data_IF_417219643505
#
_entry.id   IF_417219643505
#
_cell.length_a   1.000
_cell.length_b   1.000
_cell.length_c   1.000
_cell.angle_alpha   90.00
_cell.angle_beta   90.00
_cell.angle_gamma   90.00
#
_symmetry.space_group_name_H-M   'P 1'
#
loop_
_entity.id
_entity.type
_entity.pdbx_description
1 polymer ?
#
# COMPACT_ATOMS: atom_id res chain seq x y z
N UNK A 1 -14.30 32.78 -18.66
CA UNK A 1 -13.36 31.08 -18.40
C UNK A 1 -12.27 31.30 -17.77
N UNK A 2 -12.99 30.95 -16.69
CA UNK A 2 -12.08 30.64 -15.12
C UNK A 2 -12.95 30.60 -13.42
N UNK A 3 -14.55 29.99 -14.30
CA UNK A 3 -15.45 29.29 -13.03
C UNK A 3 -15.87 28.23 -13.30
N UNK A 4 -15.34 27.15 -13.84
CA UNK A 4 -15.69 25.55 -14.36
C UNK A 4 -15.28 25.18 -13.29
N UNK A 5 -14.03 25.05 -12.04
CA UNK A 5 -13.26 24.35 -11.55
C UNK A 5 -13.35 23.90 -10.06
N UNK A 6 -14.75 24.59 -9.74
CA UNK A 6 -14.78 24.40 -8.41
C UNK A 6 -15.91 23.56 -7.71
N UNK A 7 -16.76 22.66 -8.46
CA UNK A 7 -17.89 21.79 -7.41
C UNK A 7 -18.11 20.18 -8.17
N UNK A 8 -17.18 19.59 -9.16
CA UNK A 8 -17.21 17.98 -9.17
C UNK A 8 -16.32 17.55 -8.21
N UNK A 9 -16.91 17.59 -6.89
CA UNK A 9 -17.08 16.59 -6.04
C UNK A 9 -17.93 16.10 -5.65
N UNK A 10 -18.31 15.12 -7.27
CA UNK A 10 -19.02 13.99 -6.90
C UNK A 10 -18.40 13.13 -6.09
N UNK A 11 -18.91 12.58 -4.75
CA UNK A 11 -19.05 11.88 -3.77
C UNK A 11 -19.96 10.95 -3.83
N UNK A 12 -19.82 9.90 -5.41
CA UNK A 12 -20.59 8.84 -5.66
C UNK A 12 -20.65 8.14 -4.31
N UNK A 13 -21.73 8.48 -3.76
CA UNK A 13 -22.55 7.92 -2.67
C UNK A 13 -23.32 7.01 -3.56
N UNK A 14 -22.52 6.05 -4.20
CA UNK A 14 -22.47 4.48 -4.53
C UNK A 14 -23.20 3.84 -3.42
N UNK A 15 -24.64 4.19 -2.96
CA UNK A 15 -25.17 3.23 -1.93
C UNK A 15 -24.36 1.43 -1.58
N UNK A 16 -23.65 1.61 -0.28
CA UNK A 16 -22.95 0.52 -0.37
C UNK A 16 -24.00 -0.48 0.49
N UNK A 17 -24.69 -1.05 -0.43
CA UNK A 17 -25.50 -2.30 0.43
C UNK A 17 -25.32 -2.90 1.16
N UNK A 18 -25.58 -1.96 2.39
CA UNK A 18 -25.06 -2.91 3.62
C UNK A 18 -25.77 -4.66 3.63
N UNK A 19 -24.75 -5.62 2.79
CA UNK A 19 -25.20 -6.43 3.22
C UNK A 19 -25.40 -7.40 4.40
N UNK A 20 -26.23 -7.37 5.50
CA UNK A 20 -25.83 -7.73 6.80
C UNK A 20 -25.38 -9.32 6.44
N UNK A 21 -25.18 -9.98 5.79
CA UNK A 21 -24.29 -11.12 5.66
C UNK A 21 -22.74 -11.09 6.45
N UNK A 22 -22.31 -11.32 7.41
CA UNK A 22 -20.48 -11.26 8.08
C UNK A 22 -20.40 -12.22 6.60
N UNK A 23 -19.15 -11.13 6.03
CA UNK A 23 -18.80 -11.57 4.87
C UNK A 23 -17.50 -12.30 5.04
N UNK A 24 -17.37 -13.42 6.22
CA UNK A 24 -16.41 -13.92 6.16
C UNK A 24 -14.76 -13.82 5.48
N UNK A 25 -13.92 -13.56 6.21
CA UNK A 25 -12.98 -13.23 5.09
C UNK A 25 -12.22 -14.42 5.52
N UNK A 26 -12.55 -14.98 4.51
CA UNK A 26 -11.61 -16.50 4.31
C UNK A 26 -10.25 -16.38 4.30
N UNK A 27 -9.67 -17.09 5.56
CA UNK A 27 -8.57 -17.16 6.16
C UNK A 27 -8.54 -16.19 7.91
N UNK A 28 -9.96 -15.35 8.18
CA UNK A 28 -9.56 -15.15 9.07
C UNK A 28 -11.43 -15.77 10.33
N UNK A 29 -11.46 -17.02 9.67
CA UNK A 29 -12.26 -17.62 10.44
C UNK A 29 -11.87 -17.87 11.75
N UNK A 30 -12.57 -17.87 13.28
CA UNK A 30 -12.60 -17.86 14.54
C UNK A 30 -11.90 -19.00 14.99
N UNK A 31 -11.70 -20.05 13.87
CA UNK A 31 -10.89 -21.25 13.79
C UNK A 31 -9.25 -21.27 13.50
N UNK A 32 -8.94 -19.82 12.91
CA UNK A 32 -7.57 -20.11 12.63
C UNK A 32 -7.23 -19.39 13.51
N UNK A 33 -5.48 -20.09 13.95
CA UNK A 33 -4.55 -19.53 14.85
C UNK A 33 -4.21 -18.17 14.64
N UNK A 34 -4.39 -17.05 15.88
CA UNK A 34 -3.96 -15.69 15.61
C UNK A 34 -2.42 -15.56 16.19
N UNK A 35 -1.76 -16.54 16.64
CA UNK A 35 0.05 -16.44 16.81
C UNK A 35 0.52 -16.83 15.39
N UNK A 36 1.05 -15.15 15.76
CA UNK A 36 2.36 -15.21 14.51
C UNK A 36 3.06 -15.70 14.54
N UNK A 37 3.55 -16.33 15.89
CA UNK A 37 5.10 -17.52 15.17
C UNK A 37 4.73 -18.72 14.47
N UNK A 38 3.43 -18.66 14.10
CA UNK A 38 3.22 -19.97 12.99
C UNK A 38 3.08 -19.47 11.68
N UNK A 39 3.26 -18.23 11.33
CA UNK A 39 3.03 -17.48 9.86
C UNK A 39 4.33 -16.58 9.70
N UNK A 40 5.36 -16.28 10.75
CA UNK A 40 6.17 -15.38 10.70
C UNK A 40 7.98 -16.70 10.77
N UNK A 41 8.32 -16.81 10.10
CA UNK A 41 9.58 -17.34 9.76
C UNK A 41 11.02 -16.83 9.50
N UNK A 42 11.44 -16.11 10.91
CA UNK A 42 12.89 -15.13 10.77
C UNK A 42 14.21 -15.52 10.14
N UNK A 43 13.83 -17.16 10.60
CA UNK A 43 15.27 -17.73 9.54
C UNK A 43 15.23 -17.77 8.19
N UNK A 44 14.00 -17.28 7.54
CA UNK A 44 14.08 -17.07 5.97
C UNK A 44 13.31 -16.01 5.02
N UNK A 45 14.06 -15.56 4.49
CA UNK A 45 13.34 -14.65 3.45
C UNK A 45 12.89 -14.63 3.34
N UNK A 46 11.47 -14.10 3.47
CA UNK A 46 10.43 -13.83 2.57
C UNK A 46 10.14 -12.45 1.35
N UNK A 47 11.20 -11.88 1.70
CA UNK A 47 10.99 -10.62 0.38
C UNK A 47 11.84 -11.20 -0.51
N UNK A 48 10.58 -10.87 -1.63
CA UNK A 48 11.19 -11.35 -3.20
C UNK A 48 11.42 -9.93 -3.78
N UNK A 49 11.45 -9.03 -3.90
CA UNK A 49 12.14 -7.65 -4.13
C UNK A 49 12.16 -6.15 -2.83
N UNK A 50 13.32 -6.00 -2.90
CA UNK A 50 14.13 -5.24 -2.29
C UNK A 50 14.40 -4.19 -2.45
N UNK A 51 14.31 -2.82 -2.43
CA UNK A 51 15.18 -1.53 -2.81
C UNK A 51 16.44 -1.63 -2.45
N UNK A 52 17.64 -1.66 -3.26
CA UNK A 52 18.69 -1.53 -2.96
C UNK A 52 19.05 -0.31 -2.01
N UNK A 53 18.52 0.98 -1.63
CA UNK A 53 19.12 2.36 -1.25
C UNK A 53 18.04 2.17 0.33
N UNK A 54 17.23 0.81 0.75
CA UNK A 54 16.42 0.45 1.62
C UNK A 54 17.57 0.38 3.17
N UNK A 55 16.97 1.79 3.82
CA UNK A 55 17.62 1.78 5.15
C UNK A 55 19.28 2.55 4.68
N UNK A 56 19.85 2.73 3.97
CA UNK A 56 21.14 3.17 3.80
C UNK A 56 21.19 4.16 4.30
N UNK A 57 20.67 5.43 4.24
CA UNK A 57 20.77 6.82 5.06
C UNK A 57 19.67 6.73 5.82
N UNK A 58 20.45 7.42 6.90
CA UNK A 58 18.79 8.04 7.81
C UNK A 58 18.17 9.08 7.28
N UNK A 59 16.60 8.87 8.09
CA UNK A 59 15.46 9.57 7.07
C UNK A 59 14.77 9.96 8.07
N UNK A 60 14.57 11.19 8.34
CA UNK A 60 13.66 11.86 9.00
C UNK A 60 12.04 11.41 8.97
N UNK A 61 11.87 10.62 7.93
CA UNK A 61 10.43 10.47 8.10
C UNK A 61 10.76 9.47 7.07
N UNK A 62 10.02 8.20 7.35
CA UNK A 62 9.41 6.82 6.11
C UNK A 62 8.06 6.65 6.39
N UNK A 63 8.06 6.57 4.80
CA UNK A 63 6.21 6.85 4.74
C UNK A 63 6.25 5.23 3.87
N UNK A 64 5.47 4.23 4.65
CA UNK A 64 4.80 2.89 4.12
C UNK A 64 3.81 3.14 3.21
N UNK A 65 3.60 2.71 2.12
CA UNK A 65 2.39 2.90 1.36
C UNK A 65 1.92 1.57 1.00
N UNK A 66 0.93 0.63 1.75
CA UNK A 66 0.67 -0.90 1.72
C UNK A 66 -0.48 -0.93 0.45
N UNK A 67 -0.09 -1.72 -0.82
CA UNK A 67 -0.67 -1.33 -2.16
C UNK A 67 -0.87 -2.87 -2.62
N UNK A 68 -2.08 -3.02 -3.09
CA UNK A 68 -1.92 -4.35 -3.92
C UNK A 68 -1.12 -4.48 -5.48
N UNK A 69 -0.75 -5.50 -5.77
CA UNK A 69 0.21 -5.76 -7.05
C UNK A 69 -0.33 -4.54 -7.83
N UNK A 70 -1.83 -5.36 -8.58
CA UNK A 70 -2.56 -4.73 -10.01
C UNK A 70 -2.58 -3.20 -9.26
N UNK A 71 -2.57 -2.51 -8.46
CA UNK A 71 -2.48 -0.94 -8.43
C UNK A 71 -1.48 -0.12 -8.93
N UNK A 72 -0.96 -0.69 -10.01
CA UNK A 72 0.49 -0.55 -10.25
C UNK A 72 0.36 1.70 -10.76
N UNK A 73 -0.68 1.78 -11.41
CA UNK A 73 -1.33 3.42 -11.45
C UNK A 73 -1.26 4.00 -10.49
N UNK A 74 -2.15 3.81 -9.27
CA UNK A 74 -2.13 3.84 -8.21
C UNK A 74 -1.02 4.44 -7.56
N UNK A 75 0.06 3.64 -7.39
CA UNK A 75 1.43 3.61 -6.98
C UNK A 75 2.31 4.66 -7.93
N UNK A 76 2.06 4.57 -8.96
CA UNK A 76 2.86 5.82 -9.86
C UNK A 76 2.31 7.07 -10.10
N UNK A 77 0.68 7.04 -9.65
CA UNK A 77 0.27 8.30 -9.48
C UNK A 77 1.16 9.09 -7.71
N UNK A 78 0.94 8.53 -7.15
CA UNK A 78 1.97 8.67 -6.23
C UNK A 78 3.14 8.83 -6.13
N UNK A 79 4.10 8.24 -7.02
CA UNK A 79 5.36 8.21 -7.11
C UNK A 79 5.71 9.75 -8.16
N UNK A 80 4.55 10.18 -8.55
CA UNK A 80 4.59 11.29 -9.61
C UNK A 80 4.17 12.78 -8.83
N UNK A 81 3.69 12.55 -8.08
CA UNK A 81 3.09 13.61 -6.79
C UNK A 81 3.49 13.66 -5.54
N UNK A 82 3.32 13.81 -4.67
CA UNK A 82 3.64 14.16 -3.21
C UNK A 82 4.56 12.76 -2.54
N UNK A 83 4.77 11.85 -3.62
CA UNK A 83 6.08 10.87 -3.10
C UNK A 83 6.82 10.78 -4.11
N UNK A 84 7.65 11.89 -5.11
CA UNK A 84 8.75 12.61 -5.65
C UNK A 84 9.17 13.08 -4.66
N UNK A 85 9.01 13.90 -3.75
CA UNK A 85 9.57 14.94 -3.02
C UNK A 85 10.32 14.26 -2.20
N UNK A 86 11.88 14.11 -1.97
CA UNK A 86 12.70 13.28 -0.62
C UNK A 86 13.32 14.21 -0.11
N UNK A 87 13.26 15.84 -0.06
CA UNK A 87 13.78 16.43 0.98
C UNK A 87 13.04 17.83 1.05
N UNK A 88 12.17 17.52 2.56
CA UNK A 88 11.08 18.53 2.60
C UNK A 88 11.90 19.60 3.91
N UNK A 89 12.08 21.02 3.88
CA UNK A 89 12.42 21.87 4.27
C UNK A 89 14.17 21.52 4.65
N UNK A 90 14.99 20.78 4.55
CA UNK A 90 15.96 20.03 4.19
C UNK A 90 15.78 18.91 4.95
N UNK A 91 14.84 18.35 5.38
CA UNK A 91 14.70 16.73 6.42
C UNK A 91 14.73 15.79 4.84
N UNK A 92 15.53 14.67 4.86
CA UNK A 92 15.14 13.29 4.43
C UNK A 92 13.69 12.86 4.72
N UNK A 93 13.31 12.38 3.19
CA UNK A 93 12.13 11.75 3.53
C UNK A 93 11.85 10.71 2.53
N UNK A 94 11.36 9.76 2.54
CA UNK A 94 11.14 8.35 2.00
C UNK A 94 10.35 7.66 2.15
N UNK A 95 9.91 7.80 0.49
CA UNK A 95 8.69 6.80 0.36
C UNK A 95 8.84 5.17 -0.25
N UNK A 96 8.49 4.11 0.61
CA UNK A 96 8.37 2.65 0.24
C UNK A 96 6.98 2.15 -0.27
N UNK A 97 6.65 0.95 -1.04
CA UNK A 97 5.34 0.23 -1.00
C UNK A 97 5.83 -0.94 -0.91
N UNK A 98 4.73 -1.61 0.18
CA UNK A 98 4.71 -3.08 0.72
C UNK A 98 3.69 -3.52 -0.34
N UNK A 99 3.86 -4.50 -0.72
CA UNK A 99 3.28 -5.52 -1.95
C UNK A 99 3.32 -7.23 -1.67
N UNK A 100 2.01 -7.10 -1.89
CA UNK A 100 2.10 -8.98 -1.86
C UNK A 100 2.22 -9.69 -2.92
N UNK A 101 2.43 -11.22 -2.63
CA UNK A 101 2.82 -11.72 -3.75
C UNK A 101 1.50 -11.73 -4.62
N UNK A 102 1.51 -12.02 -5.75
CA UNK A 102 0.37 -12.35 -6.86
C UNK A 102 0.39 -13.72 -6.71
N UNK A 103 -0.83 -14.60 -6.48
CA UNK A 103 -0.68 -16.00 -6.50
C UNK A 103 -0.80 -16.65 -8.40
N UNK A 104 -1.06 -15.63 -9.16
CA UNK A 104 -0.70 -16.39 -10.66
C UNK A 104 -0.26 -15.31 -11.40
N UNK A 105 0.84 -14.58 -11.59
CA UNK A 105 1.67 -14.58 -13.04
C UNK A 105 3.06 -14.35 -12.89
N UNK A 106 3.83 -14.69 -13.59
CA UNK A 106 4.99 -14.51 -14.66
C UNK A 106 5.42 -12.91 -14.24
N UNK A 107 6.35 -12.69 -13.46
CA UNK A 107 7.55 -10.85 -13.34
C UNK A 107 6.62 -9.93 -13.82
N UNK A 108 6.58 -9.30 -12.94
CA UNK A 108 6.47 -7.76 -12.89
C UNK A 108 8.24 -6.90 -12.38
#
# INVERSE_FOLDING_TARGET
MLLEYLSVFFVSTTLLRSDHGNPGIVGWEASISRNTSEYVFPNTTSILIKPDDLCESPTFLMVIVCSAPYNFEARKAIRKSWGLERNISGNAVSVYFILGKLVRSSLQ
#
